data_IF_023165599778
#
_entry.id   IF_023165599778
#
_cell.length_a   1.000
_cell.length_b   1.000
_cell.length_c   1.000
_cell.angle_alpha   90.00
_cell.angle_beta   90.00
_cell.angle_gamma   90.00
#
_symmetry.space_group_name_H-M   'P 1'
#
loop_
_entity.id
_entity.type
_entity.pdbx_description
1 polymer ?
#
# COMPACT_ATOMS: atom_id res chain seq x y z
N UNK A 1 -2.86 -10.39 -9.07
CA UNK A 1 -3.67 -9.09 -9.22
C UNK A 1 -2.63 -7.92 -8.75
N UNK A 2 -2.45 -7.14 -9.82
CA UNK A 2 -1.77 -5.88 -8.76
C UNK A 2 0.00 -5.95 -9.05
N UNK A 3 0.54 -6.86 -8.94
CA UNK A 3 1.71 -7.57 -8.54
C UNK A 3 2.49 -7.24 -9.55
N UNK A 4 3.89 -6.30 -9.66
CA UNK A 4 4.85 -6.66 -10.96
C UNK A 4 5.40 -8.07 -11.06
N UNK A 5 5.37 -8.58 -12.16
CA UNK A 5 5.72 -9.87 -12.62
C UNK A 5 4.77 -10.84 -11.81
N UNK A 6 3.59 -10.80 -11.54
CA UNK A 6 2.36 -11.67 -11.57
C UNK A 6 1.12 -12.00 -12.65
N UNK A 7 0.79 -13.00 -12.63
CA UNK A 7 -0.07 -13.38 -13.38
C UNK A 7 -1.31 -12.13 -14.08
N UNK A 8 -1.29 -11.05 -13.37
CA UNK A 8 -2.43 -10.20 -13.62
C UNK A 8 -1.88 -8.77 -12.60
N UNK A 9 -0.91 -8.07 -13.46
CA UNK A 9 -0.13 -6.60 -12.74
C UNK A 9 -1.02 -6.32 -12.74
N UNK A 10 -1.99 -5.50 -14.03
CA UNK A 10 -2.03 -4.26 -14.06
C UNK A 10 -4.26 -4.48 -13.83
N UNK A 11 -4.35 -5.93 -13.43
CA UNK A 11 -6.14 -5.89 -12.75
C UNK A 11 -6.10 -5.53 -11.77
N UNK A 12 -7.50 -5.03 -10.96
CA UNK A 12 -8.14 -4.38 -9.99
C UNK A 12 -8.80 -5.74 -9.63
N UNK A 13 -8.33 -5.97 -7.87
CA UNK A 13 -9.72 -7.14 -7.53
C UNK A 13 -10.69 -6.51 -7.04
N UNK A 14 -10.92 -5.14 -7.53
CA UNK A 14 -12.33 -4.48 -7.32
C UNK A 14 -12.34 -4.16 -8.64
N UNK A 15 -13.76 -4.77 -8.94
CA UNK A 15 -14.98 -3.78 -10.13
C UNK A 15 -15.56 -2.48 -9.85
N UNK A 16 -15.68 -1.60 -10.89
CA UNK A 16 -16.12 -0.18 -11.06
C UNK A 16 -17.46 -0.39 -10.26
N UNK A 17 -18.30 -1.34 -9.83
CA UNK A 17 -19.67 -0.94 -9.06
C UNK A 17 -18.89 -1.25 -7.90
N UNK A 18 -18.28 -1.81 -6.82
CA UNK A 18 -17.52 -1.14 -5.69
C UNK A 18 -17.23 0.13 -5.33
N UNK A 19 -16.44 1.05 -6.45
CA UNK A 19 -16.61 1.99 -6.06
C UNK A 19 -17.88 3.22 -6.22
N UNK A 20 -18.72 2.67 -6.95
CA UNK A 20 -20.09 3.41 -6.85
C UNK A 20 -21.00 3.24 -6.21
N UNK A 21 -20.71 2.18 -5.11
CA UNK A 21 -21.64 1.49 -4.19
C UNK A 21 -21.07 1.43 -2.42
N UNK A 22 -19.52 1.65 -2.85
CA UNK A 22 -19.72 1.64 -0.76
C UNK A 22 -19.27 3.32 -0.74
N UNK A 23 -19.50 3.52 0.82
CA UNK A 23 -19.46 4.50 1.45
C UNK A 23 -18.23 5.80 0.75
N UNK A 24 -18.37 7.01 1.25
CA UNK A 24 -17.53 8.25 0.57
C UNK A 24 -16.17 7.69 2.06
N UNK A 25 -16.86 6.97 3.28
CA UNK A 25 -15.79 7.42 4.21
C UNK A 25 -14.64 5.65 4.04
N UNK A 26 -14.65 5.18 2.80
CA UNK A 26 -14.29 3.87 2.83
C UNK A 26 -12.71 4.27 3.12
N UNK A 27 -12.19 3.16 3.19
CA UNK A 27 -10.50 3.49 3.67
C UNK A 27 -10.11 2.16 2.61
N UNK A 28 -9.02 2.31 1.82
CA UNK A 28 -8.29 1.54 1.11
C UNK A 28 -6.96 1.27 2.04
N UNK A 29 -6.90 -0.32 2.01
CA UNK A 29 -5.65 -0.81 3.23
C UNK A 29 -5.04 -1.92 1.87
N UNK A 30 -3.74 -1.77 1.01
CA UNK A 30 -3.29 -2.34 0.14
C UNK A 30 -1.91 -3.30 0.39
N UNK A 31 -1.95 -4.65 0.10
CA UNK A 31 -0.58 -4.88 0.66
C UNK A 31 0.62 -4.96 -0.29
N UNK A 32 0.19 -4.70 -1.68
CA UNK A 32 0.89 -4.56 -2.64
C UNK A 32 2.16 -3.75 -2.96
N UNK A 33 3.27 -3.79 -2.56
CA UNK A 33 4.10 -2.66 -2.76
C UNK A 33 4.92 -2.40 -3.58
N UNK A 34 5.01 -3.56 -4.55
CA UNK A 34 5.82 -3.45 -6.35
C UNK A 34 4.66 -3.89 -6.77
N UNK A 35 4.46 -2.92 -8.10
CA UNK A 35 4.82 -1.75 -8.49
C UNK A 35 4.16 -0.74 -6.85
N UNK A 36 4.80 0.50 -6.83
CA UNK A 36 4.33 1.54 -5.97
C UNK A 36 2.89 1.97 -6.13
N UNK A 37 2.47 1.91 -7.41
CA UNK A 37 1.14 2.27 -8.02
C UNK A 37 0.50 0.91 -8.99
N UNK A 38 -0.66 0.75 -7.88
CA UNK A 38 -1.96 -0.28 -8.63
C UNK A 38 -2.73 0.00 -9.32
N UNK A 39 -3.44 -0.70 -10.04
CA UNK A 39 -4.94 -0.25 -11.05
C UNK A 39 -5.56 0.15 -9.68
N UNK A 40 -5.43 -0.80 -8.45
CA UNK A 40 -6.57 -0.62 -7.59
C UNK A 40 -6.20 0.59 -6.99
N UNK A 41 -4.95 1.26 -6.28
CA UNK A 41 -5.03 2.59 -6.32
C UNK A 41 -5.09 3.55 -6.73
N UNK A 42 -4.78 3.65 -7.87
CA UNK A 42 -5.16 4.22 -8.86
C UNK A 42 -6.58 4.55 -8.96
N UNK A 43 -7.99 4.02 -8.82
CA UNK A 43 -9.09 3.46 -8.68
C UNK A 43 -9.58 4.14 -7.31
N UNK A 44 -9.11 3.96 -5.79
CA UNK A 44 -9.18 4.66 -5.19
C UNK A 44 -9.31 5.35 -4.95
N UNK A 45 -7.78 6.46 -5.80
CA UNK A 45 -7.54 7.64 -4.87
C UNK A 45 -8.38 8.39 -6.17
N UNK A 46 -8.88 7.89 -7.63
CA UNK A 46 -10.01 8.59 -8.46
C UNK A 46 -11.59 8.83 -7.47
N UNK A 47 -11.70 7.70 -6.90
CA UNK A 47 -13.12 8.27 -5.76
C UNK A 47 -13.13 8.71 -4.84
N UNK A 48 -11.66 9.08 -4.58
CA UNK A 48 -11.65 10.09 -3.19
C UNK A 48 -11.26 9.34 -1.86
N UNK A 49 -11.13 7.60 -1.88
CA UNK A 49 -10.63 6.80 -0.84
C UNK A 49 -9.40 7.30 -0.12
N UNK A 50 -10.01 7.28 1.51
CA UNK A 50 -8.21 7.25 1.95
C UNK A 50 -7.96 6.46 1.83
N UNK A 51 -6.41 6.37 1.38
CA UNK A 51 -5.74 5.15 1.18
C UNK A 51 -4.58 4.70 1.89
N UNK A 52 -4.31 3.70 2.64
CA UNK A 52 -2.94 3.39 3.35
C UNK A 52 -2.27 2.54 2.58
N UNK A 53 -1.37 2.64 1.48
CA UNK A 53 -0.42 2.33 0.26
C UNK A 53 0.27 0.75 1.26
N UNK A 54 0.95 0.04 -0.23
CA UNK A 54 1.59 -1.15 0.46
C UNK A 54 2.66 -1.02 1.51
N UNK A 55 3.29 0.35 1.02
CA UNK A 55 4.77 1.12 1.52
C UNK A 55 4.59 1.15 3.22
N UNK A 56 3.22 1.98 3.00
CA UNK A 56 2.50 2.71 4.53
C UNK A 56 2.63 0.86 5.55
N UNK A 57 2.34 0.15 4.60
CA UNK A 57 2.03 -0.99 5.60
C UNK A 57 3.01 -2.11 5.65
N UNK A 58 4.14 -2.41 5.19
CA UNK A 58 5.54 -2.39 4.93
C UNK A 58 6.13 -1.83 6.13
N UNK A 59 6.16 -0.42 6.21
CA UNK A 59 6.84 0.16 7.32
C UNK A 59 6.54 -0.55 8.42
N UNK A 60 5.16 -0.08 8.25
CA UNK A 60 4.51 -0.59 10.31
C UNK A 60 4.89 -1.83 10.65
N UNK A 61 3.92 -3.17 9.76
CA UNK A 61 4.87 -4.41 10.13
C UNK A 61 6.19 -4.81 10.90
N UNK A 62 7.36 -3.56 9.62
CA UNK A 62 8.69 -3.75 9.87
C UNK A 62 9.20 -2.77 11.32
N UNK A 63 8.44 -1.66 11.42
CA UNK A 63 8.55 -0.74 12.45
C UNK A 63 8.30 -1.47 13.89
N UNK A 64 6.86 -2.39 13.97
CA UNK A 64 6.52 -3.09 14.82
C UNK A 64 7.68 -4.47 15.54
N UNK A 65 7.62 -5.08 14.59
CA UNK A 65 9.19 -6.06 14.71
C UNK A 65 10.59 -5.06 15.01
N UNK A 66 10.80 -4.61 14.57
CA UNK A 66 11.98 -3.85 15.09
C UNK A 66 11.78 -2.83 16.54
N UNK A 67 10.84 -2.74 17.39
CA UNK A 67 10.46 -2.07 18.36
C UNK A 67 10.39 -3.33 19.42
N UNK A 68 9.87 -4.58 18.85
CA UNK A 68 9.96 -5.84 19.76
C UNK A 68 11.22 -6.19 20.18
N UNK A 69 12.16 -6.58 18.88
CA UNK A 69 13.45 -6.70 19.27
C UNK A 69 14.40 -5.97 20.22
N UNK A 70 14.23 -4.69 19.63
CA UNK A 70 15.25 -4.29 20.45
C UNK A 70 14.97 -3.04 21.41
N UNK A 71 13.56 -3.24 22.22
CA UNK A 71 13.33 -1.85 22.71
C UNK A 71 13.29 -1.13 22.93
N UNK A 72 13.97 -0.17 21.68
CA UNK A 72 13.99 0.94 21.25
C UNK A 72 12.88 1.29 20.50
N UNK A 73 12.56 2.22 20.39
CA UNK A 73 11.73 3.09 18.96
C UNK A 73 11.94 3.19 17.59
N UNK A 74 11.04 2.61 16.61
CA UNK A 74 11.67 2.29 15.43
C UNK A 74 11.53 3.59 14.79
N UNK A 75 12.55 4.06 13.57
CA UNK A 75 13.17 5.15 13.07
C UNK A 75 12.09 4.99 11.50
N UNK A 76 10.35 5.19 11.89
CA UNK A 76 9.77 5.22 11.08
C UNK A 76 10.42 5.57 9.65
N UNK A 77 9.86 7.06 9.66
CA UNK A 77 10.49 7.71 8.35
C UNK A 77 11.88 7.28 7.43
N UNK A 78 12.96 6.60 8.37
CA UNK A 78 14.02 6.65 7.71
C UNK A 78 13.75 4.93 6.98
N UNK A 79 12.54 4.00 7.25
CA UNK A 79 12.30 2.74 7.23
C UNK A 79 11.48 3.15 5.70
N UNK A 80 10.58 4.40 5.50
CA UNK A 80 10.14 4.37 4.90
C UNK A 80 10.51 5.07 3.58
N UNK A 81 11.48 6.09 3.93
CA UNK A 81 12.26 6.87 2.88
C UNK A 81 13.19 5.48 2.18
N UNK A 82 13.70 5.19 2.69
CA UNK A 82 14.65 3.55 2.33
C UNK A 82 13.54 2.60 1.56
N UNK A 83 12.81 2.07 2.06
CA UNK A 83 12.05 1.39 1.06
C UNK A 83 11.53 2.38 -0.36
N UNK A 84 10.83 3.32 -0.27
CA UNK A 84 10.47 3.96 -1.50
C UNK A 84 11.60 4.30 -2.35
N UNK A 85 12.70 4.60 -1.82
CA UNK A 85 14.02 4.54 -2.72
C UNK A 85 14.22 3.50 -3.42
N UNK A 86 13.95 2.27 -2.63
CA UNK A 86 14.42 0.77 -2.90
C UNK A 86 13.67 0.39 -4.32
N UNK A 87 12.64 1.06 -4.36
CA UNK A 87 11.32 0.80 -5.32
C UNK A 87 11.03 1.80 -6.24
N UNK A 88 11.99 2.92 -6.15
CA UNK A 88 11.99 3.80 -7.73
C UNK A 88 13.19 3.61 -8.34
N UNK A 89 14.39 2.70 -8.05
CA UNK A 89 15.54 2.06 -8.68
C UNK A 89 15.18 1.38 -9.63
#
# INVERSE_FOLDING_TARGET
MGMSGGPAPEESPLGPDAFANLPPTTVLLETVYAPVRTTLLSMARDAGWRILDGVEMFVEQGAKQFELWTECPAPRETFARLVRDALNG
#
